data_IF_374530395939
#
_entry.id   IF_374530395939
#
_cell.length_a   1.000
_cell.length_b   1.000
_cell.length_c   1.000
_cell.angle_alpha   90.00
_cell.angle_beta   90.00
_cell.angle_gamma   90.00
#
_symmetry.space_group_name_H-M   'P 1'
#
loop_
_entity.id
_entity.type
_entity.pdbx_description
1 polymer ?
#
# COMPACT_ATOMS: atom_id res chain seq x y z
N UNK A 1 6.98 11.21 17.77
CA UNK A 1 6.23 10.69 16.75
C UNK A 1 4.96 9.90 17.25
N UNK A 2 4.96 9.63 18.41
CA UNK A 2 3.46 9.72 19.03
C UNK A 2 2.61 10.72 19.02
N UNK A 3 3.33 11.89 19.35
CA UNK A 3 2.70 13.37 19.68
C UNK A 3 2.15 14.00 18.52
N UNK A 4 2.48 12.81 17.30
CA UNK A 4 1.95 13.67 15.88
C UNK A 4 0.67 12.34 15.21
N UNK A 5 0.66 11.21 16.41
CA UNK A 5 -0.48 10.19 16.00
C UNK A 5 -0.21 9.27 14.41
N UNK A 6 1.42 9.33 14.33
CA UNK A 6 1.52 9.07 13.04
C UNK A 6 2.36 7.23 13.47
N UNK A 7 2.44 6.66 12.48
CA UNK A 7 2.45 4.92 12.60
C UNK A 7 3.39 4.66 11.66
N UNK A 8 4.40 3.94 11.78
CA UNK A 8 5.27 3.52 10.45
C UNK A 8 4.51 2.53 9.69
N UNK A 9 4.70 2.50 8.66
CA UNK A 9 4.38 2.00 7.72
C UNK A 9 5.56 0.41 7.73
N UNK A 10 4.46 -1.22 7.84
CA UNK A 10 5.94 -2.29 7.96
C UNK A 10 6.47 -2.04 6.88
N UNK A 11 7.49 -2.56 6.36
CA UNK A 11 8.24 -2.86 5.22
C UNK A 11 8.53 -4.14 4.94
N UNK A 12 8.93 -4.32 3.97
CA UNK A 12 9.04 -5.73 2.93
C UNK A 12 10.13 -5.80 2.53
N UNK A 13 10.98 -6.82 2.52
CA UNK A 13 11.95 -7.28 1.60
C UNK A 13 13.42 -6.50 2.18
N UNK A 14 13.96 -5.53 1.93
CA UNK A 14 15.45 -5.02 2.50
C UNK A 14 14.90 -3.60 3.50
N UNK A 15 16.49 -3.96 4.98
CA UNK A 15 16.20 -3.53 5.87
C UNK A 15 16.52 -2.14 5.96
N UNK A 16 17.49 -1.55 5.02
CA UNK A 16 18.01 -0.26 5.15
C UNK A 16 17.98 0.57 3.67
N UNK A 17 17.62 1.87 4.16
CA UNK A 17 17.22 2.92 2.93
C UNK A 17 18.71 3.74 2.68
N UNK A 18 19.69 3.57 3.73
CA UNK A 18 20.89 4.60 3.34
C UNK A 18 21.88 3.38 3.26
N UNK A 19 22.88 4.00 3.10
CA UNK A 19 24.11 3.06 2.90
C UNK A 19 25.32 4.31 2.74
N UNK A 20 26.81 4.03 3.73
CA UNK A 20 27.85 5.22 3.27
C UNK A 20 28.02 4.43 2.05
N UNK A 21 28.95 5.60 1.36
CA UNK A 21 29.77 5.17 -0.23
C UNK A 21 30.62 4.03 0.22
N UNK A 22 31.69 4.33 0.86
CA UNK A 22 32.68 3.00 1.23
C UNK A 22 32.24 1.94 2.13
N UNK A 23 30.35 1.34 1.95
CA UNK A 23 30.04 0.25 2.38
C UNK A 23 30.17 -0.02 3.85
N UNK A 24 31.09 0.46 4.50
CA UNK A 24 31.35 0.53 6.04
C UNK A 24 29.76 0.43 7.28
N UNK A 25 28.85 1.12 6.45
CA UNK A 25 27.62 1.71 7.19
C UNK A 25 26.74 1.36 6.56
N UNK A 26 25.43 1.01 6.92
CA UNK A 26 24.43 1.42 6.65
C UNK A 26 23.03 1.61 7.66
N UNK A 27 21.83 2.42 7.50
CA UNK A 27 21.15 2.61 8.26
C UNK A 27 19.61 2.78 7.62
N UNK A 28 18.19 2.84 8.47
CA UNK A 28 17.11 3.05 8.00
C UNK A 28 16.54 4.36 8.18
N UNK A 29 16.58 5.54 6.94
CA UNK A 29 16.69 6.48 7.61
C UNK A 29 15.28 6.99 6.59
N UNK A 30 14.92 6.59 5.45
CA UNK A 30 13.57 6.93 4.82
C UNK A 30 12.28 5.73 5.20
N UNK A 31 11.41 6.72 5.76
CA UNK A 31 10.05 6.04 5.79
C UNK A 31 9.02 6.34 5.52
N UNK A 32 7.67 5.40 5.63
CA UNK A 32 6.39 6.76 5.35
C UNK A 32 5.78 6.32 6.58
N UNK A 33 5.37 7.34 6.77
CA UNK A 33 4.00 7.34 8.15
C UNK A 33 2.95 7.06 7.53
N UNK A 34 2.03 7.14 8.33
CA UNK A 34 0.43 6.81 7.91
C UNK A 34 -0.30 7.21 9.43
N UNK A 35 -1.16 8.23 9.30
CA UNK A 35 -2.13 8.54 10.06
C UNK A 35 -3.05 7.70 10.59
N UNK A 36 -3.82 7.33 11.62
CA UNK A 36 -5.21 6.37 12.10
C UNK A 36 -6.11 6.66 11.33
N UNK A 37 -6.04 8.09 10.59
CA UNK A 37 -7.50 8.08 9.84
C UNK A 37 -7.39 7.44 8.32
N UNK A 38 -6.20 7.35 7.53
CA UNK A 38 -5.53 6.41 6.64
C UNK A 38 -5.66 5.09 7.04
N UNK A 39 -5.51 4.41 8.32
CA UNK A 39 -5.20 2.93 8.47
C UNK A 39 -7.20 2.70 8.58
N UNK A 40 -8.17 3.65 8.99
CA UNK A 40 -9.52 3.26 9.04
C UNK A 40 -10.11 3.34 7.68
N UNK A 41 -8.96 3.84 6.69
CA UNK A 41 -10.34 3.75 5.20
C UNK A 41 -10.15 2.39 4.84
N UNK A 42 -9.75 1.95 5.44
CA UNK A 42 -9.41 -0.48 4.95
C UNK A 42 -8.53 -0.36 3.94
N UNK A 43 -7.62 0.68 3.54
CA UNK A 43 -6.17 0.52 2.70
C UNK A 43 -5.50 -0.26 3.59
N UNK A 44 -5.04 -1.66 3.18
CA UNK A 44 -3.83 -1.93 4.20
C UNK A 44 -2.65 -1.40 2.82
N UNK A 45 -1.77 -0.95 3.29
CA UNK A 45 -0.41 -0.68 3.24
C UNK A 45 1.15 -0.74 3.72
N UNK A 46 1.78 -1.45 2.73
CA UNK A 46 2.88 -1.78 2.63
C UNK A 46 4.35 -0.92 1.88
N UNK A 47 5.70 -0.79 2.71
CA UNK A 47 6.47 0.02 2.26
C UNK A 47 7.87 -0.86 1.94
N UNK A 48 7.88 -0.82 0.18
CA UNK A 48 8.81 -1.58 -0.51
C UNK A 48 10.13 -0.58 -0.50
N UNK A 49 11.30 -1.23 -0.09
CA UNK A 49 12.54 -0.60 -0.69
C UNK A 49 13.43 -0.96 -1.78
N UNK A 50 13.49 -0.53 -2.41
CA UNK A 50 13.57 -0.58 -4.20
C UNK A 50 15.23 -0.74 -4.01
N UNK A 51 16.20 -1.67 -5.03
CA UNK A 51 17.57 -1.80 -5.16
C UNK A 51 18.06 -0.44 -5.40
N UNK A 52 18.85 -0.35 -4.89
CA UNK A 52 20.59 0.94 -4.96
C UNK A 52 20.91 0.98 -6.32
N UNK A 53 20.29 2.08 -6.84
CA UNK A 53 21.29 2.69 -8.47
C UNK A 53 22.41 3.04 -8.00
N UNK A 54 22.27 5.14 -8.28
CA UNK A 54 23.66 5.90 -8.02
C UNK A 54 23.94 6.53 -6.76
N UNK A 55 22.34 6.62 -6.45
CA UNK A 55 22.18 7.50 -5.01
C UNK A 55 23.49 6.90 -3.55
N UNK A 56 23.38 7.10 -2.50
CA UNK A 56 23.77 6.37 -1.41
C UNK A 56 21.97 6.15 -0.80
N UNK A 57 21.26 6.56 -1.24
CA UNK A 57 19.58 6.02 -0.70
C UNK A 57 19.44 4.85 -1.51
N UNK A 58 18.58 4.17 -1.26
CA UNK A 58 17.75 3.45 -1.78
C UNK A 58 16.32 3.95 -2.04
N UNK A 59 15.82 4.18 -3.20
CA UNK A 59 14.43 4.35 -3.10
C UNK A 59 13.57 3.49 -2.27
N UNK A 60 12.57 4.12 -1.62
CA UNK A 60 11.66 3.63 -1.07
C UNK A 60 9.94 3.32 -1.59
N UNK A 61 9.16 2.87 -1.78
CA UNK A 61 7.38 2.74 -2.66
C UNK A 61 6.63 2.47 -1.27
N UNK A 62 5.83 3.11 -1.26
CA UNK A 62 4.59 2.97 -0.83
C UNK A 62 3.64 1.96 -1.78
N UNK A 63 2.75 0.72 -1.38
CA UNK A 63 1.70 -0.13 -2.13
C UNK A 63 0.31 0.23 -1.66
N UNK A 64 -0.17 0.50 -2.02
CA UNK A 64 -1.90 0.61 -1.05
C UNK A 64 -2.40 -0.89 -1.83
N UNK A 65 -3.19 -1.78 -0.64
CA UNK A 65 -4.11 -2.63 -1.12
C UNK A 65 -5.20 -2.29 -0.62
N UNK A 66 -6.48 -2.46 -1.37
CA UNK A 66 -7.68 -2.68 -0.53
C UNK A 66 -7.67 -4.13 -0.15
N UNK A 67 -8.14 -4.17 1.16
CA UNK A 67 -8.25 -5.40 2.52
C UNK A 67 -9.43 -5.88 1.53
N UNK A 68 -9.68 -7.07 0.60
CA UNK A 68 -10.69 -7.55 -0.14
C UNK A 68 -11.53 -7.95 1.12
N UNK A 69 -12.90 -7.58 1.00
CA UNK A 69 -13.91 -7.38 1.91
C UNK A 69 -14.92 -8.80 1.56
N UNK A 70 -14.80 -9.16 0.26
CA UNK A 70 -15.64 -10.06 -0.47
C UNK A 70 -16.14 -9.52 -1.55
N UNK A 71 -16.88 -10.35 -2.09
CA UNK A 71 -17.33 -9.64 -3.52
C UNK A 71 -17.83 -8.63 -3.65
N UNK A 72 -17.13 -7.82 -4.46
CA UNK A 72 -17.74 -6.46 -4.50
C UNK A 72 -19.23 -6.70 -5.13
N UNK A 73 -19.82 -5.81 -3.80
CA UNK A 73 -21.76 -5.77 -4.61
C UNK A 73 -22.15 -5.11 -5.64
N UNK A 74 -22.06 -5.83 -6.60
CA UNK A 74 -23.38 -5.22 -7.71
C UNK A 74 -24.54 -5.28 -7.76
N UNK A 75 -24.89 -4.05 -8.05
CA UNK A 75 -26.37 -3.50 -7.63
C UNK A 75 -26.53 -3.67 -9.27
N UNK A 76 -27.83 -4.53 -9.43
CA UNK A 76 -28.83 -4.62 -10.15
C UNK A 76 -30.03 -3.99 -10.24
N UNK A 77 -30.53 -3.47 -11.39
CA UNK A 77 -31.91 -2.36 -11.41
C UNK A 77 -32.50 -3.64 -11.73
N UNK A 78 -33.77 -3.57 -11.07
CA UNK A 78 -34.60 -4.80 -10.87
C UNK A 78 -35.14 -4.54 -12.32
N UNK A 79 -35.69 -2.91 -12.97
CA UNK A 79 -36.47 -3.38 -14.23
C UNK A 79 -35.70 -3.59 -15.54
N UNK A 80 -34.05 -4.00 -15.10
CA UNK A 80 -33.86 -5.18 -16.16
C UNK A 80 -33.65 -6.74 -16.09
N UNK A 81 -34.04 -6.82 -14.85
CA UNK A 81 -34.69 -8.25 -15.21
C UNK A 81 -36.09 -8.16 -15.40
N UNK A 82 -36.51 -7.25 -15.57
CA UNK A 82 -38.53 -7.54 -16.60
C UNK A 82 -37.96 -6.94 -17.97
N UNK A 83 -36.81 -7.47 -18.43
CA UNK A 83 -36.48 -6.61 -20.00
C UNK A 83 -36.30 -8.15 -20.18
N UNK A 84 -37.45 -8.11 -21.66
CA UNK A 84 -37.40 -9.97 -22.06
C UNK A 84 -36.32 -10.05 -23.15
N UNK A 85 -35.17 -8.98 -23.17
CA UNK A 85 -33.85 -9.25 -24.11
C UNK A 85 -32.86 -9.47 -23.07
N UNK A 86 -32.85 -9.35 -21.69
CA UNK A 86 -32.29 -9.75 -21.01
C UNK A 86 -31.73 -10.85 -20.66
N UNK A 87 -30.22 -11.38 -21.21
CA UNK A 87 -30.17 -12.45 -21.45
C UNK A 87 -29.60 -13.28 -19.91
N UNK A 88 -29.45 -14.46 -19.53
CA UNK A 88 -29.04 -15.01 -18.32
C UNK A 88 -27.42 -15.18 -18.79
N UNK A 89 -26.62 -14.88 -18.16
CA UNK A 89 -25.38 -15.07 -18.05
C UNK A 89 -25.33 -16.67 -17.54
N UNK A 90 -24.89 -17.50 -18.58
CA UNK A 90 -25.02 -18.91 -18.33
C UNK A 90 -23.31 -19.24 -17.48
#
# INVERSE_FOLDING_TARGET
MSDMELENVPSLGMAFTWFRPNGTARSKLDRFLISKEWLTMRLGCSQHILERNTSDHCPILVKNYVVDKGPKMFWVLNCWLQDKNFRKLD
#
